data_IF_006450029668
#
_entry.id   IF_006450029668
#
_cell.length_a   1.000
_cell.length_b   1.000
_cell.length_c   1.000
_cell.angle_alpha   90.00
_cell.angle_beta   90.00
_cell.angle_gamma   90.00
#
_symmetry.space_group_name_H-M   'P 1'
#
loop_
_entity.id
_entity.type
_entity.pdbx_description
1 polymer ?
#
# COMPACT_ATOMS: atom_id res chain seq x y z
N UNK A 1 -17.47 -17.86 26.32
CA UNK A 1 -16.52 -17.94 27.08
C UNK A 1 -15.01 -18.53 26.38
N UNK A 2 -14.00 -18.07 25.80
CA UNK A 2 -12.59 -18.60 25.14
C UNK A 2 -11.94 -18.83 26.44
N UNK A 3 -11.61 -20.02 27.26
CA UNK A 3 -10.71 -20.47 28.30
C UNK A 3 -9.02 -20.10 27.26
N UNK A 4 -8.57 -19.16 27.80
CA UNK A 4 -7.02 -20.06 27.59
C UNK A 4 -6.15 -20.48 28.71
N UNK A 5 -5.43 -21.50 28.04
CA UNK A 5 -4.44 -22.27 29.47
C UNK A 5 -3.64 -21.54 30.16
N UNK A 6 -3.43 -21.46 31.46
CA UNK A 6 -3.02 -20.99 32.21
C UNK A 6 -1.48 -20.47 32.08
N UNK A 7 -0.85 -21.15 31.57
CA UNK A 7 0.67 -20.90 30.99
C UNK A 7 0.69 -19.70 30.32
N UNK A 8 -0.32 -19.72 29.56
CA UNK A 8 -0.31 -18.44 28.34
C UNK A 8 -1.21 -17.21 28.91
N UNK A 9 -1.64 -17.31 30.23
CA UNK A 9 -2.38 -15.63 31.06
C UNK A 9 -0.60 -15.19 31.96
N UNK A 10 -1.01 -14.01 31.94
CA UNK A 10 -0.20 -13.07 32.42
C UNK A 10 -0.38 -13.17 34.19
N UNK A 11 0.79 -13.68 34.48
CA UNK A 11 0.70 -13.51 36.19
C UNK A 11 0.32 -12.44 37.05
N UNK A 12 0.97 -11.08 36.05
CA UNK A 12 1.29 -10.15 36.71
C UNK A 12 0.81 -8.90 35.58
N UNK A 13 0.30 -7.96 36.21
CA UNK A 13 -0.25 -6.73 35.28
C UNK A 13 1.29 -5.92 34.79
N UNK A 14 0.92 -5.42 33.43
CA UNK A 14 2.23 -5.01 32.77
C UNK A 14 2.67 -3.52 33.75
N UNK A 15 4.05 -3.55 33.69
CA UNK A 15 4.32 -2.10 34.96
C UNK A 15 4.48 -1.08 34.07
N UNK A 16 3.19 -0.78 33.67
CA UNK A 16 2.59 0.66 32.92
C UNK A 16 3.27 1.96 34.06
N UNK A 17 3.51 2.94 33.81
CA UNK A 17 3.12 3.97 34.54
C UNK A 17 2.10 4.65 35.25
N UNK A 18 1.76 4.77 35.97
CA UNK A 18 0.52 5.43 36.40
C UNK A 18 0.48 6.99 35.62
N UNK A 19 -0.22 7.81 34.77
CA UNK A 19 -0.17 8.77 34.36
C UNK A 19 -1.91 9.56 33.88
N UNK A 20 -1.54 10.40 34.37
CA UNK A 20 -3.44 11.12 34.31
C UNK A 20 -3.37 11.37 32.35
N UNK A 21 -4.47 11.62 32.08
CA UNK A 21 -4.70 12.15 30.61
C UNK A 21 -3.75 12.95 29.74
N UNK A 22 -3.75 13.91 30.72
CA UNK A 22 -2.82 15.29 30.00
C UNK A 22 -1.56 14.78 30.04
N UNK A 23 -1.20 14.09 31.08
CA UNK A 23 0.82 14.05 31.07
C UNK A 23 0.97 12.77 29.71
N UNK A 24 0.10 12.10 29.70
CA UNK A 24 0.09 11.48 28.28
C UNK A 24 0.02 12.20 26.97
N UNK A 25 -1.16 12.84 26.96
CA UNK A 25 -1.22 13.63 26.00
C UNK A 25 0.07 14.40 25.64
N UNK A 26 0.61 15.34 26.57
CA UNK A 26 2.11 16.04 26.69
C UNK A 26 3.07 15.29 26.37
N UNK A 27 3.02 13.96 26.93
CA UNK A 27 3.86 13.21 26.66
C UNK A 27 4.26 12.59 24.76
N UNK A 28 3.50 12.66 24.28
CA UNK A 28 3.29 12.38 22.96
C UNK A 28 3.12 13.42 22.13
N UNK A 29 2.37 14.77 22.61
CA UNK A 29 2.96 15.87 21.56
C UNK A 29 4.11 16.49 21.94
N UNK A 30 5.55 16.25 22.77
CA UNK A 30 6.18 16.64 22.54
C UNK A 30 7.51 15.33 21.81
N UNK A 31 7.13 14.13 21.81
CA UNK A 31 7.69 13.14 21.03
C UNK A 31 7.85 13.28 19.76
N UNK A 32 5.90 13.51 19.21
CA UNK A 32 5.57 14.43 17.27
C UNK A 32 6.62 15.23 16.85
N UNK A 33 6.66 16.56 18.31
CA UNK A 33 8.07 17.21 18.12
C UNK A 33 9.10 17.30 17.42
N UNK A 34 9.82 16.01 18.04
CA UNK A 34 11.20 15.30 17.77
C UNK A 34 11.08 14.85 16.39
N UNK A 35 9.81 14.02 15.95
CA UNK A 35 9.85 13.66 14.24
C UNK A 35 9.36 14.38 13.23
N UNK A 36 10.57 14.65 12.50
CA UNK A 36 10.01 15.20 11.03
C UNK A 36 8.78 14.35 10.28
N UNK A 37 7.70 15.15 9.86
CA UNK A 37 6.31 14.73 9.30
C UNK A 37 5.96 15.43 8.14
N UNK A 38 5.04 15.09 7.58
CA UNK A 38 4.40 15.63 6.23
C UNK A 38 3.66 16.67 7.34
N UNK A 39 3.22 16.90 8.21
CA UNK A 39 2.27 17.99 8.71
C UNK A 39 3.62 19.29 9.40
N UNK A 40 4.53 18.64 9.50
CA UNK A 40 5.75 19.93 9.91
C UNK A 40 6.53 20.31 9.38
N UNK A 41 6.25 19.95 7.72
CA UNK A 41 7.55 20.33 7.02
C UNK A 41 7.53 19.64 5.56
N UNK A 42 8.44 20.13 4.58
CA UNK A 42 8.54 19.39 3.66
C UNK A 42 9.36 18.07 3.50
N UNK A 43 8.68 16.39 3.18
CA UNK A 43 8.73 15.44 3.14
C UNK A 43 9.64 14.72 1.72
N UNK A 44 10.90 14.32 2.04
CA UNK A 44 12.04 14.11 0.72
C UNK A 44 11.17 12.73 -0.06
N UNK A 45 10.64 11.80 0.79
CA UNK A 45 10.29 10.27 0.14
C UNK A 45 9.01 10.29 -0.73
N UNK A 46 8.95 9.88 -1.52
CA UNK A 46 8.07 10.17 -2.53
C UNK A 46 7.43 8.45 -2.84
N UNK A 47 7.98 7.09 -2.49
CA UNK A 47 7.66 6.31 -2.79
C UNK A 47 6.49 5.32 -1.89
N UNK A 48 6.31 6.19 -0.78
CA UNK A 48 5.41 5.99 0.09
C UNK A 48 4.30 6.63 0.37
N UNK A 49 3.10 6.11 1.05
CA UNK A 49 2.22 7.24 1.54
C UNK A 49 2.65 8.57 2.30
N UNK A 50 3.77 9.13 1.96
CA UNK A 50 3.81 10.31 2.67
C UNK A 50 3.41 11.59 2.02
N UNK A 51 2.37 11.54 1.46
CA UNK A 51 2.38 12.71 0.98
C UNK A 51 1.16 13.41 2.11
N UNK A 52 1.26 15.24 1.91
CA UNK A 52 0.49 15.61 2.62
C UNK A 52 -1.29 15.68 2.05
N UNK A 53 -1.71 14.84 3.00
CA UNK A 53 -3.22 14.44 2.94
C UNK A 53 -4.48 15.59 4.10
N UNK A 54 -5.06 16.15 3.25
CA UNK A 54 -5.83 17.26 4.00
C UNK A 54 -6.37 16.89 5.00
N UNK A 55 -6.91 17.04 6.06
CA UNK A 55 -6.91 16.85 7.40
C UNK A 55 -8.69 16.49 6.88
N UNK A 56 -9.87 16.55 5.85
CA UNK A 56 -10.88 16.87 6.10
C UNK A 56 -11.46 15.62 4.83
N UNK A 57 -9.91 14.83 4.23
CA UNK A 57 -10.05 13.62 3.83
C UNK A 57 -10.52 12.46 4.91
N UNK A 58 -9.47 12.42 6.27
CA UNK A 58 -9.61 12.03 7.61
C UNK A 58 -11.01 11.90 8.05
N UNK A 59 -11.74 13.03 7.78
CA UNK A 59 -12.98 13.39 8.65
C UNK A 59 -14.11 12.68 7.64
N UNK A 60 -14.04 12.92 6.38
CA UNK A 60 -15.22 12.23 5.64
C UNK A 60 -15.00 11.00 5.61
N UNK A 61 -13.88 10.29 5.61
CA UNK A 61 -13.68 8.73 5.55
C UNK A 61 -13.80 8.02 6.79
N UNK A 62 -13.33 9.28 7.91
CA UNK A 62 -14.35 8.69 8.88
C UNK A 62 -15.68 8.54 9.94
N UNK A 63 -16.44 8.89 9.15
CA UNK A 63 -17.75 8.97 9.05
C UNK A 63 -18.77 7.25 8.83
N UNK A 64 -19.57 7.38 10.24
CA UNK A 64 -19.76 6.57 9.81
C UNK A 64 -20.55 5.28 9.05
N UNK A 65 -20.91 5.98 7.61
CA UNK A 65 -21.64 5.57 6.70
C UNK A 65 -20.69 4.75 5.69
N UNK A 66 -19.66 4.93 6.09
CA UNK A 66 -18.15 4.60 5.17
C UNK A 66 -17.61 3.78 6.00
N UNK A 67 -17.11 3.54 7.71
CA UNK A 67 -16.51 2.76 8.58
C UNK A 67 -17.26 1.37 8.98
N UNK A 68 -18.93 1.81 9.12
CA UNK A 68 -19.71 1.13 9.91
C UNK A 68 -19.90 -0.09 8.88
N UNK A 69 -19.93 -0.41 7.62
CA UNK A 69 -20.43 -1.01 6.33
C UNK A 69 -19.44 -2.24 6.40
N UNK A 70 -20.12 -3.75 6.21
CA UNK A 70 -19.12 -4.68 5.93
C UNK A 70 -19.12 -4.94 4.38
N UNK A 71 -17.97 -4.96 3.97
CA UNK A 71 -17.41 -5.30 2.82
C UNK A 71 -18.25 -6.31 1.70
N UNK A 72 -18.79 -7.23 2.47
CA UNK A 72 -20.19 -8.38 1.94
C UNK A 72 -21.44 -7.38 1.84
N UNK A 73 -21.39 -6.20 2.03
CA UNK A 73 -22.83 -5.83 2.58
C UNK A 73 -23.34 -5.79 1.38
N UNK A 74 -25.07 -5.43 0.43
CA UNK A 74 -25.25 -5.89 -0.29
C UNK A 74 -25.63 -4.64 -0.90
N UNK A 75 -24.91 -4.28 -2.75
CA UNK A 75 -24.49 -3.07 -2.89
C UNK A 75 -25.31 -2.17 -2.80
N UNK A 76 -26.89 -2.58 -2.61
CA UNK A 76 -28.24 -2.04 -2.52
C UNK A 76 -27.99 -0.88 -1.13
N UNK A 77 -27.80 -1.70 0.13
CA UNK A 77 -27.27 -0.96 1.40
C UNK A 77 -26.27 0.18 1.45
N UNK A 78 -25.86 -0.04 0.43
CA UNK A 78 -24.37 1.00 -0.04
C UNK A 78 -24.22 1.65 -0.79
N UNK A 79 -25.03 2.07 -1.38
CA UNK A 79 -25.03 3.06 -2.49
C UNK A 79 -24.00 4.06 -2.77
N UNK A 80 -23.73 4.40 -1.41
CA UNK A 80 -22.95 5.86 -1.33
C UNK A 80 -21.75 5.32 -1.74
N UNK A 81 -21.44 4.33 -0.88
CA UNK A 81 -20.16 4.15 -1.38
C UNK A 81 -19.57 3.51 -2.38
N UNK A 82 -20.49 2.69 -3.53
CA UNK A 82 -20.39 2.57 -4.69
C UNK A 82 -20.38 3.80 -5.31
N UNK A 83 -21.02 4.43 -5.23
CA UNK A 83 -20.84 5.98 -5.41
C UNK A 83 -19.36 6.49 -5.61
N UNK A 84 -18.78 6.63 -4.47
CA UNK A 84 -17.71 7.36 -4.67
C UNK A 84 -16.30 6.60 -5.02
N UNK A 85 -16.16 4.77 -5.06
CA UNK A 85 -15.82 4.21 -5.71
C UNK A 85 -15.80 4.29 -7.83
N UNK A 86 -17.03 4.38 -8.27
CA UNK A 86 -17.43 4.73 -9.58
C UNK A 86 -17.00 6.00 -9.78
N UNK A 87 -16.63 6.89 -9.05
CA UNK A 87 -16.52 7.99 -8.85
C UNK A 87 -15.06 8.82 -9.48
N UNK A 88 -14.35 8.36 -8.24
CA UNK A 88 -12.94 7.98 -7.85
C UNK A 88 -12.46 7.15 -9.37
N UNK A 89 -13.03 6.30 -9.72
CA UNK A 89 -12.81 5.04 -10.59
C UNK A 89 -12.80 6.02 -11.91
N UNK A 90 -13.82 6.37 -12.60
CA UNK A 90 -13.88 7.36 -13.82
C UNK A 90 -12.87 8.42 -13.42
N UNK A 91 -12.98 9.53 -12.68
CA UNK A 91 -11.56 10.59 -12.33
C UNK A 91 -10.24 9.79 -12.82
N UNK A 92 -10.08 8.47 -12.26
CA UNK A 92 -8.25 8.14 -12.37
C UNK A 92 -8.56 7.82 -13.55
N UNK A 93 -9.53 6.66 -14.19
CA UNK A 93 -9.40 6.71 -15.65
C UNK A 93 -9.20 7.74 -16.64
N UNK A 94 -9.67 9.28 -16.55
CA UNK A 94 -9.34 10.20 -17.34
C UNK A 94 -8.38 10.85 -16.62
N UNK A 95 -8.07 10.89 -15.49
CA UNK A 95 -6.44 11.52 -15.63
C UNK A 95 -5.27 10.42 -16.17
N UNK A 96 -5.39 8.95 -16.15
CA UNK A 96 -3.97 8.25 -16.28
C UNK A 96 -4.38 7.84 -17.78
N UNK A 97 -5.82 7.93 -18.49
CA UNK A 97 -6.10 7.62 -19.72
C UNK A 97 -6.03 5.90 -19.89
N UNK A 98 -6.27 5.46 -18.32
CA UNK A 98 -6.48 4.05 -18.40
C UNK A 98 -8.15 3.25 -18.84
N UNK A 99 -8.55 2.61 -19.24
CA UNK A 99 -9.86 2.22 -19.73
C UNK A 99 -10.92 1.77 -18.35
N UNK A 100 -10.29 1.16 -17.17
CA UNK A 100 -10.56 0.86 -16.00
C UNK A 100 -10.03 0.71 -15.10
N UNK A 101 -10.07 0.77 -13.69
CA UNK A 101 -9.49 0.94 -12.61
C UNK A 101 -10.09 0.27 -11.40
N UNK A 102 -9.14 -0.55 -10.55
CA UNK A 102 -9.16 -1.24 -9.28
C UNK A 102 -9.24 -1.10 -8.24
N UNK A 103 -9.74 -0.94 -7.23
CA UNK A 103 -9.45 -0.36 -5.98
C UNK A 103 -9.04 -1.73 -4.68
N UNK A 104 -8.65 -2.93 -5.33
CA UNK A 104 -8.70 -4.17 -4.89
C UNK A 104 -7.11 -4.01 -3.43
N UNK A 105 -6.03 -3.54 -4.55
CA UNK A 105 -4.49 -3.31 -3.82
C UNK A 105 -4.53 -3.00 -2.81
N UNK A 106 -4.09 -3.07 -1.38
CA UNK A 106 -4.21 -2.38 -0.68
C UNK A 106 -2.63 -1.48 0.05
N UNK A 107 -2.15 -1.76 -0.82
CA UNK A 107 -0.95 -0.74 -1.16
C UNK A 107 0.20 -0.92 -2.48
N UNK A 108 0.90 0.15 -2.56
CA UNK A 108 1.59 0.10 -3.60
C UNK A 108 2.32 -1.29 -4.02
N UNK A 109 2.78 -1.95 -3.35
CA UNK A 109 3.66 -3.28 -3.88
C UNK A 109 2.05 -4.55 -4.12
N UNK A 110 1.00 -4.31 -3.36
CA UNK A 110 -0.31 -4.94 -4.32
C UNK A 110 -0.62 -4.44 -5.59
N UNK A 111 -0.50 -3.19 -5.71
CA UNK A 111 -0.91 -2.55 -6.90
C UNK A 111 0.18 -2.82 -7.80
N UNK A 112 1.20 -2.73 -7.88
CA UNK A 112 2.28 -3.22 -8.71
C UNK A 112 2.40 -5.39 -8.98
N UNK A 113 1.99 -5.94 -8.01
CA UNK A 113 1.58 -6.99 -8.43
C UNK A 113 0.41 -7.29 -9.10
N UNK A 114 -0.46 -6.60 -8.71
CA UNK A 114 -2.05 -7.07 -9.39
C UNK A 114 -1.65 -6.36 -11.21
N UNK A 115 -0.60 -5.37 -11.23
CA UNK A 115 -0.17 -4.60 -12.46
C UNK A 115 0.77 -6.08 -13.46
N UNK A 116 1.83 -6.60 -12.82
CA UNK A 116 1.85 -8.03 -13.57
C UNK A 116 1.81 -8.59 -13.93
N UNK A 117 0.61 -9.28 -12.58
CA UNK A 117 -0.45 -10.73 -12.38
C UNK A 117 -1.54 -9.89 -14.22
N UNK A 118 -1.77 -8.68 -14.42
CA UNK A 118 -2.55 -8.65 -15.70
C UNK A 118 -1.63 -8.81 -17.18
N UNK A 119 -0.56 -8.25 -16.73
CA UNK A 119 0.62 -8.73 -18.13
C UNK A 119 0.79 -10.33 -18.20
N UNK A 120 0.94 -10.97 -17.14
CA UNK A 120 1.11 -12.32 -16.74
C UNK A 120 0.22 -13.10 -17.71
N UNK A 121 -1.38 -12.74 -17.00
CA UNK A 121 -2.57 -13.33 -17.66
C UNK A 121 -2.80 -12.81 -19.11
N UNK A 122 -2.32 -11.89 -19.40
CA UNK A 122 -2.81 -11.17 -20.47
C UNK A 122 -1.73 -11.97 -21.79
N UNK A 123 -0.54 -12.32 -21.30
CA UNK A 123 0.42 -13.10 -22.52
C UNK A 123 0.01 -14.53 -22.31
N UNK A 124 -0.53 -15.38 -21.33
CA UNK A 124 -0.92 -16.75 -21.23
C UNK A 124 -2.14 -16.78 -22.17
N UNK A 125 -2.84 -15.78 -21.95
CA UNK A 125 -4.31 -15.94 -22.90
C UNK A 125 -3.93 -15.99 -24.57
N UNK A 126 -2.83 -15.02 -24.53
CA UNK A 126 -2.55 -15.39 -26.16
C UNK A 126 -1.35 -16.69 -26.44
N UNK A 127 -1.26 -17.90 -25.49
CA UNK A 127 -0.06 -18.70 -25.47
C UNK A 127 1.23 -18.28 -25.95
N UNK A 128 1.33 -16.70 -25.26
CA UNK A 128 2.62 -16.53 -25.65
C UNK A 128 3.85 -16.85 -24.66
N UNK A 129 4.05 -18.35 -24.55
CA UNK A 129 4.81 -18.82 -23.44
C UNK A 129 6.23 -18.29 -23.28
N UNK A 130 6.62 -17.69 -24.61
CA UNK A 130 8.23 -17.33 -24.58
C UNK A 130 8.58 -15.74 -23.61
N UNK A 131 7.75 -15.40 -23.31
CA UNK A 131 7.64 -14.01 -22.07
C UNK A 131 7.68 -14.19 -20.51
N UNK A 132 8.84 -15.05 -20.27
CA UNK A 132 8.71 -15.52 -19.17
C UNK A 132 9.51 -15.31 -18.39
N UNK A 133 10.45 -13.80 -18.86
CA UNK A 133 11.74 -13.47 -18.11
C UNK A 133 11.14 -11.65 -17.78
N UNK A 134 11.30 -11.22 -17.06
CA UNK A 134 11.74 -9.73 -16.13
C UNK A 134 12.91 -9.06 -16.12
N UNK A 135 13.23 -8.39 -16.63
CA UNK A 135 14.59 -7.44 -16.86
C UNK A 135 14.31 -6.63 -15.35
N UNK A 136 15.50 -6.27 -14.56
CA UNK A 136 15.26 -5.92 -13.28
C UNK A 136 16.89 -5.27 -12.93
N UNK A 137 17.25 -3.63 -13.25
CA UNK A 137 18.01 -3.52 -12.64
C UNK A 137 19.08 -3.91 -11.05
N UNK A 138 19.95 -3.83 -11.31
CA UNK A 138 20.26 -3.87 -9.89
C UNK A 138 19.70 -3.02 -8.70
N UNK A 139 19.80 -1.25 -8.80
CA UNK A 139 19.06 -0.39 -8.51
C UNK A 139 18.11 -0.55 -8.05
N UNK A 140 17.16 -1.43 -8.77
CA UNK A 140 15.58 -1.60 -8.32
C UNK A 140 15.21 -1.35 -7.25
N UNK A 141 14.29 -0.99 -6.77
CA UNK A 141 13.25 -1.45 -5.46
C UNK A 141 13.37 -2.71 -5.44
N UNK A 142 13.23 -3.48 -4.40
CA UNK A 142 13.22 -4.82 -3.94
C UNK A 142 12.26 -5.70 -4.34
N UNK A 143 11.03 -4.70 -3.95
CA UNK A 143 9.55 -5.27 -4.22
C UNK A 143 9.46 -5.51 -5.68
N UNK A 144 10.28 -4.69 -6.40
CA UNK A 144 10.00 -5.51 -8.33
C UNK A 144 10.36 -6.78 -8.33
N UNK A 145 12.06 -7.32 -8.16
CA UNK A 145 12.16 -8.73 -8.03
C UNK A 145 11.34 -9.47 -7.34
N UNK A 146 10.64 -9.03 -6.17
CA UNK A 146 10.08 -9.94 -5.67
C UNK A 146 8.20 -10.03 -5.90
N UNK A 147 7.37 -8.88 -6.62
CA UNK A 147 6.32 -9.26 -7.22
C UNK A 147 6.67 -9.69 -8.59
N UNK A 148 8.46 -9.94 -9.60
CA UNK A 148 8.33 -10.71 -10.58
C UNK A 148 8.37 -12.21 -10.32
N UNK A 149 8.60 -12.37 -9.17
CA UNK A 149 9.22 -14.12 -8.90
C UNK A 149 7.73 -14.63 -8.11
N UNK A 150 7.03 -13.60 -7.76
CA UNK A 150 5.44 -14.34 -7.32
C UNK A 150 4.78 -14.45 -7.94
N UNK A 151 4.23 -13.61 -9.78
CA UNK A 151 3.96 -13.91 -10.57
C UNK A 151 4.46 -14.64 -11.76
N UNK A 152 5.38 -15.70 -11.01
CA UNK A 152 5.96 -16.65 -11.80
C UNK A 152 7.08 -16.49 -12.94
N UNK A 153 7.57 -15.14 -12.72
CA UNK A 153 8.87 -14.79 -13.93
C UNK A 153 9.73 -15.32 -13.61
N UNK A 154 10.91 -15.24 -14.55
CA UNK A 154 12.24 -15.53 -14.03
C UNK A 154 12.92 -13.82 -14.17
N UNK A 155 13.55 -13.60 -13.15
CA UNK A 155 14.56 -12.54 -12.69
C UNK A 155 16.10 -12.34 -13.94
N UNK A 156 16.20 -11.28 -14.73
CA UNK A 156 17.18 -11.27 -15.36
C UNK A 156 17.52 -9.92 -14.58
N UNK A 157 18.53 -9.94 -13.77
CA UNK A 157 19.33 -8.66 -13.16
C UNK A 157 20.17 -8.35 -13.68
N UNK A 158 20.29 -6.68 -14.38
CA UNK A 158 21.28 -6.42 -14.89
C UNK A 158 22.10 -5.03 -14.17
N UNK A 159 23.28 -5.14 -14.17
CA UNK A 159 23.77 -4.10 -13.74
C UNK A 159 23.98 -2.84 -13.97
N UNK A 160 24.69 -2.34 -12.94
CA UNK A 160 24.68 -1.26 -13.29
C UNK A 160 25.92 -0.12 -13.63
N UNK A 161 26.13 0.52 -14.94
CA UNK A 161 27.50 0.94 -15.32
C UNK A 161 27.94 1.95 -14.73
N UNK A 162 29.32 2.56 -14.72
CA UNK A 162 30.04 3.60 -13.48
C UNK A 162 29.33 4.48 -13.32
N UNK A 163 28.59 5.09 -14.60
CA UNK A 163 28.11 6.33 -14.57
C UNK A 163 26.45 6.34 -13.85
N UNK A 164 26.13 4.99 -13.00
CA UNK A 164 24.91 5.25 -11.81
C UNK A 164 23.72 4.34 -13.51
N UNK A 165 23.59 4.54 -14.68
CA UNK A 165 22.88 3.97 -15.62
C UNK A 165 23.09 2.50 -15.52
N UNK A 166 21.62 1.74 -16.39
CA UNK A 166 22.04 0.19 -16.66
C UNK A 166 22.80 0.37 -17.56
N UNK A 167 23.80 -0.74 -17.36
CA UNK A 167 24.54 -1.55 -18.15
C UNK A 167 24.22 -1.76 -19.50
N UNK A 168 23.68 -1.40 -20.84
CA UNK A 168 23.91 -1.16 -21.53
C UNK A 168 24.47 -2.91 -22.79
N UNK A 169 25.78 -3.05 -22.34
CA UNK A 169 26.23 -4.16 -22.88
C UNK A 169 25.60 -5.15 -22.12
N UNK A 170 25.04 -5.58 -20.88
CA UNK A 170 24.80 -6.70 -20.18
C UNK A 170 23.43 -6.68 -20.43
N UNK A 171 22.23 -5.39 -21.29
CA UNK A 171 21.00 -5.94 -21.67
C UNK A 171 21.39 -6.61 -22.30
#
# INVERSE_FOLDING_TARGET
EVSLPDDLLRQKAPDLPEMGETDVSRHYTELCKQVHGVNSGFYPLGSCTMKYNPRINEEMAALPGFTGVHPLAPAASVKGCVEVLETAGNLLCEITGMDDMTFQPAAGAHGEFTGVLLIKQYHDARGDSKRDKIIVPDSAHGTNPATAAMCGYKIVNIPSAPNGCVDLEAL
#
